data_IF_707475526441
#
_entry.id   IF_707475526441
#
_cell.length_a   1.000
_cell.length_b   1.000
_cell.length_c   1.000
_cell.angle_alpha   90.00
_cell.angle_beta   90.00
_cell.angle_gamma   90.00
#
_symmetry.space_group_name_H-M   'P 1'
#
loop_
_entity.id
_entity.type
_entity.pdbx_description
1 polymer ?
#
# COMPACT_ATOMS: atom_id res chain seq x y z
N UNK A 1 28.22 -15.05 -39.57
CA UNK A 1 27.28 -13.84 -39.52
C UNK A 1 26.37 -13.74 -38.29
N UNK A 2 26.41 -12.76 -37.67
CA UNK A 2 26.16 -13.07 -35.69
C UNK A 2 25.12 -12.69 -36.02
N UNK A 3 24.12 -13.06 -36.03
CA UNK A 3 22.57 -12.96 -35.56
C UNK A 3 22.30 -12.57 -34.09
N UNK A 4 22.94 -11.65 -33.13
CA UNK A 4 22.60 -10.85 -31.75
C UNK A 4 21.18 -11.35 -31.81
N UNK A 5 20.25 -12.30 -31.20
CA UNK A 5 19.14 -12.26 -30.96
C UNK A 5 18.63 -11.09 -29.51
N UNK A 6 18.63 -10.31 -29.72
CA UNK A 6 17.76 -8.90 -28.96
C UNK A 6 16.79 -9.89 -28.02
N UNK A 7 16.67 -10.31 -26.87
CA UNK A 7 16.49 -10.62 -26.01
C UNK A 7 15.75 -9.48 -25.42
N UNK A 8 14.54 -8.76 -26.07
CA UNK A 8 13.43 -7.94 -25.32
C UNK A 8 13.39 -8.41 -23.84
N UNK A 9 13.83 -8.30 -22.82
CA UNK A 9 12.94 -8.79 -21.35
C UNK A 9 12.31 -7.80 -21.09
N UNK A 10 10.91 -7.86 -21.45
CA UNK A 10 9.96 -6.95 -20.85
C UNK A 10 9.76 -7.30 -19.41
N UNK A 11 10.74 -6.03 -18.78
CA UNK A 11 11.11 -5.83 -17.55
C UNK A 11 8.88 -5.80 -16.82
N UNK A 12 8.70 -6.39 -16.33
CA UNK A 12 7.38 -6.27 -16.08
C UNK A 12 7.88 -5.63 -14.92
N UNK A 13 7.19 -3.99 -15.20
CA UNK A 13 6.96 -2.57 -14.78
C UNK A 13 6.49 -2.95 -13.27
N UNK A 14 7.18 -3.29 -11.95
CA UNK A 14 6.84 -3.68 -10.77
C UNK A 14 6.13 -2.66 -10.05
N UNK A 15 5.31 -2.02 -10.41
CA UNK A 15 4.67 -1.08 -9.59
C UNK A 15 4.95 -0.60 -8.67
N UNK A 16 6.09 0.45 -8.53
CA UNK A 16 6.62 0.38 -7.26
C UNK A 16 6.11 1.57 -6.03
N UNK A 17 4.85 1.33 -6.24
CA UNK A 17 3.86 2.27 -5.29
C UNK A 17 3.08 1.77 -3.83
N UNK A 18 3.68 2.48 -3.25
CA UNK A 18 3.55 1.79 -1.71
C UNK A 18 2.21 2.37 -0.91
N UNK A 19 1.14 1.71 -0.58
CA UNK A 19 0.16 1.98 0.55
C UNK A 19 0.48 1.94 1.80
N UNK A 20 -0.10 2.88 2.35
CA UNK A 20 0.53 2.96 4.22
C UNK A 20 -0.64 3.65 4.53
N UNK A 21 -1.41 2.59 5.20
CA UNK A 21 -2.34 3.23 6.43
C UNK A 21 -1.85 2.91 8.16
N UNK A 22 -1.81 4.16 8.54
CA UNK A 22 -1.16 4.91 9.93
C UNK A 22 -2.65 4.79 11.09
N UNK A 23 -1.75 4.28 12.24
CA UNK A 23 -2.60 4.72 13.22
C UNK A 23 -2.85 6.46 13.37
N UNK A 24 -1.95 7.01 13.04
CA UNK A 24 -2.01 8.57 13.70
C UNK A 24 -2.83 9.09 12.50
N UNK A 25 -3.02 10.80 12.99
CA UNK A 25 -4.43 11.30 11.48
C UNK A 25 -3.83 11.81 10.43
N UNK A 26 -2.85 12.25 10.79
CA UNK A 26 -1.49 12.69 9.64
C UNK A 26 -0.31 12.19 9.35
N UNK A 27 -0.57 11.08 8.66
CA UNK A 27 0.25 9.76 8.32
C UNK A 27 1.58 9.58 9.20
N UNK A 28 1.10 9.61 10.78
CA UNK A 28 2.60 9.55 11.80
C UNK A 28 2.17 8.33 12.17
N UNK A 29 3.09 7.98 13.12
CA UNK A 29 3.14 6.80 13.73
C UNK A 29 3.60 5.10 13.26
N UNK A 30 3.35 4.37 14.13
CA UNK A 30 3.06 2.91 13.81
C UNK A 30 1.78 2.87 12.04
N UNK A 31 2.28 1.60 10.80
CA UNK A 31 1.93 1.42 10.40
C UNK A 31 1.37 0.43 9.36
N UNK A 32 0.55 -0.05 9.11
CA UNK A 32 0.36 -1.70 7.64
C UNK A 32 0.59 -0.85 6.41
N UNK A 33 1.21 -1.58 5.50
CA UNK A 33 1.37 -0.85 4.62
C UNK A 33 1.20 -2.14 3.02
N UNK A 34 0.20 -1.83 1.89
CA UNK A 34 0.91 -2.86 0.92
C UNK A 34 1.88 -2.29 -0.22
N UNK A 35 3.55 -2.54 -0.05
CA UNK A 35 4.36 -2.13 -0.71
C UNK A 35 4.14 -3.13 -2.23
N UNK A 36 4.41 -2.17 -3.31
CA UNK A 36 4.62 -2.71 -4.80
C UNK A 36 3.45 -3.09 -5.20
N UNK A 37 1.92 -1.91 -4.64
CA UNK A 37 1.25 -1.99 -5.12
C UNK A 37 0.60 -1.73 -6.16
N UNK A 38 -0.05 -2.62 -7.09
CA UNK A 38 0.03 -2.57 -8.74
C UNK A 38 -1.77 -1.63 -9.03
N UNK A 39 -1.70 -0.94 -9.96
CA UNK A 39 -2.83 0.23 -10.12
C UNK A 39 -3.83 -0.74 -10.06
N UNK A 40 -4.95 -0.01 -9.71
CA UNK A 40 -6.49 0.06 -9.50
C UNK A 40 -6.86 -1.93 -8.75
N UNK A 41 -5.50 -1.53 -7.77
CA UNK A 41 -5.57 -2.86 -7.03
C UNK A 41 -5.92 -2.40 -5.57
N UNK A 42 -7.05 -3.04 -4.71
CA UNK A 42 -7.48 -2.06 -3.35
C UNK A 42 -6.30 -3.25 -2.36
N UNK A 43 -5.94 -1.79 -1.72
CA UNK A 43 -5.32 -2.98 -0.78
C UNK A 43 -5.90 -2.88 1.06
N UNK A 44 -6.79 -3.84 1.60
CA UNK A 44 -7.61 -3.65 2.47
C UNK A 44 -6.94 -4.31 4.03
N UNK A 45 -6.81 -2.78 4.52
CA UNK A 45 -6.65 -3.27 6.05
C UNK A 45 -7.21 -3.92 6.88
N UNK A 46 -8.37 -3.32 6.93
CA UNK A 46 -9.52 -4.08 7.72
C UNK A 46 -10.96 -4.44 7.24
N UNK A 47 -11.21 -5.53 7.11
CA UNK A 47 -13.01 -5.91 6.71
C UNK A 47 -13.71 -5.22 7.55
N UNK A 48 -13.88 -4.61 8.50
CA UNK A 48 -14.63 -4.21 10.02
C UNK A 48 -14.13 -2.35 9.63
N UNK A 49 -15.24 -1.61 9.91
CA UNK A 49 -15.51 -0.09 9.85
C UNK A 49 -14.32 0.25 11.23
N UNK A 50 -14.11 -0.06 11.92
CA UNK A 50 -12.97 0.07 13.19
C UNK A 50 -11.93 -0.31 12.36
N UNK A 51 -10.95 0.05 11.40
CA UNK A 51 -9.95 -0.25 11.47
C UNK A 51 -8.59 0.01 12.62
N UNK A 52 -8.84 0.73 13.26
CA UNK A 52 -7.59 1.88 14.21
C UNK A 52 -7.02 2.65 13.21
N UNK A 53 -7.09 2.71 12.21
CA UNK A 53 -6.21 3.44 11.02
C UNK A 53 -6.93 4.64 10.64
N UNK A 54 -6.28 5.95 11.01
CA UNK A 54 -7.37 7.34 11.16
C UNK A 54 -6.86 8.21 9.63
N UNK A 55 -5.42 7.42 8.89
CA UNK A 55 -5.12 8.21 7.55
C UNK A 55 -3.71 7.03 6.69
N UNK A 56 -4.21 7.04 5.56
CA UNK A 56 -2.88 6.82 4.34
C UNK A 56 -2.51 7.32 3.68
N UNK A 57 -1.45 6.74 3.47
CA UNK A 57 -0.36 7.54 2.07
C UNK A 57 -0.36 7.09 1.80
N UNK A 58 0.25 7.64 0.01
CA UNK A 58 0.43 6.57 -1.06
C UNK A 58 2.15 7.03 -0.80
N UNK A 59 3.10 6.40 -1.10
CA UNK A 59 4.44 6.64 -1.59
C UNK A 59 5.33 6.19 -2.52
N UNK A 60 6.16 6.34 -2.93
CA UNK A 60 7.02 6.51 -4.07
C UNK A 60 6.70 6.19 -5.51
N UNK A 61 5.80 7.21 -5.51
CA UNK A 61 5.12 7.63 -6.85
C UNK A 61 6.15 8.06 -7.38
N UNK A 62 6.58 7.55 -8.54
CA UNK A 62 7.22 8.00 -9.66
C UNK A 62 6.70 9.40 -9.81
N UNK A 63 7.69 10.28 -9.87
CA UNK A 63 7.66 12.10 -10.37
C UNK A 63 6.77 12.37 -11.49
N UNK A 64 7.26 11.09 -12.68
CA UNK A 64 6.24 11.06 -14.47
C UNK A 64 4.81 10.76 -13.85
N UNK A 65 4.42 10.22 -13.26
CA UNK A 65 3.03 9.71 -13.24
C UNK A 65 2.15 10.76 -12.43
N UNK A 66 1.05 10.66 -13.16
CA UNK A 66 -0.42 11.49 -12.61
C UNK A 66 -0.85 10.21 -12.39
N UNK A 67 -1.29 9.90 -10.48
CA UNK A 67 -2.40 9.21 -10.53
C UNK A 67 -3.21 9.69 -9.24
N UNK A 68 -4.47 9.16 -9.45
CA UNK A 68 -5.50 9.41 -8.83
C UNK A 68 -5.13 8.82 -7.43
N UNK A 69 -5.85 8.56 -6.36
CA UNK A 69 -5.40 7.90 -4.96
C UNK A 69 -6.64 8.10 -4.44
N UNK A 70 -7.31 6.69 -3.66
CA UNK A 70 -8.48 7.21 -3.09
C UNK A 70 -8.20 6.29 -1.69
N UNK A 71 -8.55 6.52 -0.84
CA UNK A 71 -8.70 5.84 0.59
C UNK A 71 -10.38 5.51 0.74
N UNK A 72 -10.52 4.33 1.71
CA UNK A 72 -11.94 4.13 1.80
C UNK A 72 -12.31 4.02 3.16
N UNK A 73 -13.74 3.95 3.38
CA UNK A 73 -14.06 3.91 4.94
C UNK A 73 -14.87 2.43 5.03
N UNK A 74 -15.42 1.88 5.97
CA UNK A 74 -16.67 1.13 6.63
C UNK A 74 -16.72 -0.23 6.20
N UNK A 75 -15.37 -0.83 5.97
CA UNK A 75 -15.00 -1.93 5.72
C UNK A 75 -14.35 -2.29 4.14
N UNK A 76 -13.09 -2.96 4.18
CA UNK A 76 -12.47 -2.67 2.86
C UNK A 76 -12.63 -2.06 2.08
N UNK A 77 -12.79 -1.81 0.60
CA UNK A 77 -12.24 -0.62 -0.79
C UNK A 77 -14.02 -0.07 -0.29
N UNK A 78 -15.06 -0.36 0.04
CA UNK A 78 -16.69 -0.37 -0.13
C UNK A 78 -16.94 0.91 0.09
N UNK A 79 -16.56 1.90 0.89
CA UNK A 79 -16.66 3.40 0.62
C UNK A 79 -15.59 4.69 0.72
N UNK A 80 -15.82 5.33 -0.66
CA UNK A 80 -14.91 6.65 -0.61
C UNK A 80 -14.93 7.27 0.16
N UNK A 81 -13.44 7.25 1.16
CA UNK A 81 -13.56 8.31 2.43
C UNK A 81 -13.09 9.91 2.03
N UNK A 82 -11.90 9.74 0.86
CA UNK A 82 -10.70 10.51 0.61
C UNK A 82 -10.43 10.46 -1.14
N UNK A 83 -9.84 11.26 -1.54
CA UNK A 83 -9.35 11.40 -3.12
C UNK A 83 -8.10 12.18 -3.30
N UNK A 84 -7.60 11.76 -3.82
CA UNK A 84 -6.22 13.03 -4.22
C UNK A 84 -5.50 12.51 -5.43
N UNK A 85 -5.52 13.52 -6.21
CA UNK A 85 -4.19 13.33 -7.57
C UNK A 85 -2.87 13.93 -6.86
N UNK A 86 -1.90 12.94 -7.09
CA UNK A 86 -0.44 13.13 -7.04
C UNK A 86 -0.18 14.36 -7.61
N UNK A 87 -0.83 14.66 -8.92
CA UNK A 87 -0.35 16.04 -9.62
C UNK A 87 1.21 16.00 -9.51
N UNK A 88 1.92 14.93 -9.77
CA UNK A 88 3.51 14.79 -9.86
C UNK A 88 4.53 14.82 -8.81
N UNK A 89 3.62 14.75 -7.23
CA UNK A 89 3.89 14.20 -6.29
C UNK A 89 4.38 12.93 -5.76
N UNK A 90 5.70 12.76 -4.87
CA UNK A 90 6.16 11.34 -5.33
C UNK A 90 5.57 10.61 -3.70
N UNK A 91 4.74 11.42 -2.83
CA UNK A 91 4.13 11.49 -1.77
C UNK A 91 3.37 12.04 -1.26
N UNK A 92 1.87 11.23 -1.30
CA UNK A 92 0.44 11.95 -0.86
C UNK A 92 0.19 11.51 0.90
N UNK A 93 -0.24 12.21 1.65
CA UNK A 93 -0.95 11.99 3.13
C UNK A 93 -2.53 12.51 2.70
N UNK A 94 -3.28 11.20 2.74
CA UNK A 94 -4.45 11.49 3.02
C UNK A 94 -5.05 11.19 4.31
N UNK A 95 -5.01 12.68 5.19
CA UNK A 95 -5.07 12.73 6.90
C UNK A 95 -6.55 12.23 6.83
N UNK A 96 -6.96 11.85 8.24
CA UNK A 96 -7.67 11.89 8.95
C UNK A 96 -8.99 12.81 8.90
N UNK A 97 -10.31 12.30 8.24
CA UNK A 97 -11.68 13.58 7.99
C UNK A 97 -12.47 12.48 9.16
N UNK A 98 -13.61 13.31 8.81
CA UNK A 98 -15.02 13.25 9.30
C UNK A 98 -15.87 11.55 9.27
N UNK A 99 -15.37 10.92 8.03
CA UNK A 99 -15.82 10.04 7.13
C UNK A 99 -15.36 8.37 8.64
N UNK A 100 -14.51 8.71 8.99
CA UNK A 100 -13.82 7.67 9.84
C UNK A 100 -12.89 6.75 9.66
N UNK A 101 -12.63 5.71 10.29
CA UNK A 101 -10.95 4.58 9.78
C UNK A 101 -10.83 4.75 8.52
N UNK A 102 -9.71 4.39 8.20
CA UNK A 102 -9.36 3.59 6.88
C UNK A 102 -9.08 2.98 6.89
N UNK A 103 -9.89 1.83 6.12
CA UNK A 103 -10.34 0.09 5.97
C UNK A 103 -9.62 -0.40 4.79
N UNK A 104 -9.19 0.32 3.51
CA UNK A 104 -8.59 0.48 2.73
C UNK A 104 -8.29 1.44 1.85
N UNK A 105 -7.52 1.24 0.60
CA UNK A 105 -7.21 2.05 -0.73
C UNK A 105 -6.86 1.66 -1.38
N UNK A 106 -6.55 2.37 -2.82
CA UNK A 106 -6.51 2.22 -4.53
C UNK A 106 -5.70 3.05 -4.85
N UNK A 107 -5.15 3.02 -6.09
CA UNK A 107 -4.98 4.35 -6.98
C UNK A 107 -5.13 3.95 -8.15
N UNK A 108 -5.20 4.76 -9.55
CA UNK A 108 -5.97 4.83 -10.92
C UNK A 108 -4.35 5.83 -11.51
N UNK A 109 -4.15 5.34 -12.88
CA UNK A 109 -3.76 6.28 -13.65
C UNK A 109 -4.77 7.08 -14.49
N UNK A 110 -5.11 8.55 -14.04
CA UNK A 110 -5.80 9.90 -14.96
C UNK A 110 -5.52 9.37 -16.86
N UNK A 111 -4.38 9.03 -16.98
CA UNK A 111 -4.25 9.08 -18.09
C UNK A 111 -4.30 7.78 -18.89
N UNK A 112 -5.07 6.94 -19.45
CA UNK A 112 -5.49 6.09 -20.41
C UNK A 112 -4.60 5.17 -21.30
N UNK A 113 -2.93 6.46 -21.64
CA UNK A 113 -2.15 5.21 -22.36
C UNK A 113 -1.30 4.67 -21.58
N UNK A 114 -1.19 5.04 -19.67
CA UNK A 114 -0.39 3.95 -19.15
C UNK A 114 -1.29 2.79 -18.26
N UNK A 115 -2.67 3.04 -18.12
CA UNK A 115 -3.59 2.18 -17.63
C UNK A 115 -4.16 1.26 -18.97
N UNK A 116 -3.22 1.35 -20.23
CA UNK A 116 -3.11 0.49 -21.19
C UNK A 116 -2.35 -1.36 -20.95
N UNK A 117 -1.30 -0.97 -19.47
CA UNK A 117 -0.98 -2.27 -19.29
C UNK A 117 -2.39 -2.55 -18.58
N UNK A 118 -3.34 -3.85 -18.83
CA UNK A 118 -4.37 -4.33 -18.30
C UNK A 118 -3.78 -5.42 -17.57
N UNK A 119 -3.05 -4.82 -16.93
CA UNK A 119 -1.98 -5.86 -15.73
C UNK A 119 -2.83 -5.95 -14.31
N UNK A 120 -4.45 -6.27 -14.85
CA UNK A 120 -4.99 -6.79 -13.76
C UNK A 120 -4.00 -7.65 -13.17
N UNK A 121 -3.37 -8.53 -12.17
CA UNK A 121 -3.05 -9.80 -11.77
C UNK A 121 -3.97 -10.50 -12.63
N UNK A 122 -3.12 -11.63 -13.36
CA UNK A 122 -3.19 -12.53 -13.80
C UNK A 122 -4.68 -13.62 -13.76
N UNK A 123 -5.13 -13.33 -12.77
CA UNK A 123 -6.73 -14.01 -12.07
C UNK A 123 -7.96 -13.29 -12.45
N UNK A 124 -7.51 -12.03 -13.13
CA UNK A 124 -8.91 -11.23 -13.19
C UNK A 124 -9.44 -10.63 -14.15
N UNK A 125 -10.78 -10.82 -14.88
CA UNK A 125 -11.48 -10.37 -15.89
C UNK A 125 -10.77 -9.18 -16.28
N UNK A 126 -10.89 -8.52 -17.67
CA UNK A 126 -10.34 -7.70 -18.36
C UNK A 126 -11.74 -6.46 -18.05
N UNK A 127 -11.28 -5.40 -17.29
CA UNK A 127 -12.08 -4.23 -17.52
C UNK A 127 -12.56 -3.25 -15.81
N UNK A 128 -12.55 -4.37 -15.03
CA UNK A 128 -12.59 -4.07 -13.64
C UNK A 128 -11.63 -4.64 -13.05
N UNK A 129 -10.43 -4.22 -12.43
CA UNK A 129 -9.43 -4.79 -11.62
C UNK A 129 -9.73 -4.35 -10.11
N UNK A 130 -10.85 -5.81 -9.15
CA UNK A 130 -11.52 -5.25 -8.14
C UNK A 130 -10.14 -6.04 -7.61
N UNK A 131 -9.25 -6.40 -7.99
CA UNK A 131 -8.33 -7.27 -7.14
C UNK A 131 -8.19 -6.76 -5.79
N UNK A 132 -8.33 -7.33 -4.57
CA UNK A 132 -8.01 -6.65 -3.42
C UNK A 132 -6.82 -7.80 -2.62
N UNK A 133 -5.83 -6.96 -1.71
CA UNK A 133 -4.35 -7.88 -1.04
C UNK A 133 -4.32 -7.57 -0.03
N UNK A 134 -3.73 -7.73 0.95
CA UNK A 134 -3.64 -7.75 2.28
C UNK A 134 -2.99 -6.75 2.62
N UNK A 135 -2.50 -6.59 3.38
CA UNK A 135 -1.22 -5.47 3.65
C UNK A 135 -0.01 -6.80 4.00
N UNK A 136 1.16 -6.49 2.91
CA UNK A 136 2.56 -7.09 3.08
C UNK A 136 3.10 -6.87 4.11
N UNK A 137 3.42 -5.49 4.82
CA UNK A 137 4.29 -4.87 5.44
C UNK A 137 3.84 -4.03 6.45
N UNK A 138 4.01 -4.46 7.90
CA UNK A 138 4.36 -3.72 9.17
C UNK A 138 5.21 -2.87 9.42
N UNK A 139 5.01 -1.39 9.29
CA UNK A 139 6.04 -0.04 9.81
C UNK A 139 5.87 0.49 11.22
N UNK A 140 6.87 0.31 11.86
CA UNK A 140 7.16 1.24 12.89
C UNK A 140 7.10 2.63 13.04
N UNK A 141 6.73 3.21 14.24
CA UNK A 141 6.91 4.72 14.10
C UNK A 141 8.67 5.44 14.10
N UNK A 142 9.52 4.14 13.95
CA UNK A 142 10.60 4.69 13.50
C UNK A 142 10.70 4.60 11.61
N UNK A 143 10.15 4.24 11.41
CA UNK A 143 10.20 3.88 9.53
C UNK A 143 10.72 2.58 9.19
N UNK A 144 11.31 1.63 10.37
CA UNK A 144 11.75 0.27 10.01
C UNK A 144 10.61 -0.72 9.73
N UNK A 145 10.59 -1.27 7.85
CA UNK A 145 9.53 -1.79 7.55
C UNK A 145 10.02 -3.66 7.60
N UNK A 146 8.68 -3.93 8.34
CA UNK A 146 8.76 -5.68 8.18
C UNK A 146 7.76 -6.19 7.39
N UNK A 147 8.19 -7.66 7.11
CA UNK A 147 7.47 -8.03 5.74
C UNK A 147 6.55 -9.22 6.41
N UNK A 148 5.39 -8.45 6.51
CA UNK A 148 4.37 -9.89 7.25
C UNK A 148 3.49 -10.63 6.61
N UNK A 149 4.25 -10.73 5.14
CA UNK A 149 3.48 -11.53 3.80
C UNK A 149 3.53 -13.15 4.53
N UNK A 150 2.49 -13.75 4.64
CA UNK A 150 2.57 -15.27 4.77
C UNK A 150 3.17 -15.71 6.69
N UNK A 151 2.94 -14.42 7.38
CA UNK A 151 3.05 -14.52 9.13
C UNK A 151 1.59 -14.85 9.46
N UNK A 152 1.41 -15.42 10.69
CA UNK A 152 -0.02 -15.70 11.04
C UNK A 152 -0.36 -14.63 11.91
N UNK A 153 -2.35 -14.40 12.10
CA UNK A 153 -2.05 -13.17 12.61
C UNK A 153 -1.95 -12.93 13.70
N UNK A 154 -1.78 -13.93 14.70
CA UNK A 154 -0.93 -13.68 15.84
C UNK A 154 0.03 -13.12 16.37
N UNK A 155 1.02 -13.09 15.21
CA UNK A 155 2.31 -12.57 15.46
C UNK A 155 2.31 -11.54 14.43
N UNK A 156 1.35 -11.02 13.48
CA UNK A 156 0.53 -9.95 13.42
C UNK A 156 0.44 -9.09 14.13
N UNK A 157 -0.25 -9.56 14.87
CA UNK A 157 -1.01 -8.48 16.39
C UNK A 157 -0.18 -8.41 17.22
N UNK A 158 1.00 -9.32 17.52
CA UNK A 158 2.02 -8.79 18.62
C UNK A 158 2.87 -7.70 18.03
N UNK A 159 3.57 -8.09 16.63
CA UNK A 159 3.88 -6.91 16.26
C UNK A 159 3.25 -5.51 16.03
N UNK A 160 2.14 -5.58 15.41
CA UNK A 160 1.00 -4.37 16.45
C UNK A 160 1.00 -3.52 17.08
N UNK A 161 0.90 -4.77 18.44
CA UNK A 161 1.11 -4.12 19.64
C UNK A 161 2.36 -3.30 20.14
N UNK A 162 3.69 -4.00 19.98
CA UNK A 162 4.94 -3.46 19.60
C UNK A 162 5.01 -2.69 18.86
N UNK A 163 4.41 -1.92 17.47
CA UNK A 163 4.39 -0.71 17.02
C UNK A 163 3.69 0.35 17.79
N UNK A 164 2.33 -0.29 18.06
CA UNK A 164 2.11 0.78 19.11
C UNK A 164 2.03 1.63 19.96
N UNK A 165 2.84 0.42 20.82
CA UNK A 165 3.41 1.18 22.21
C UNK A 165 4.85 1.93 21.83
N UNK A 166 5.13 2.08 20.18
CA UNK A 166 6.31 2.90 20.20
C UNK A 166 7.56 2.69 20.16
N UNK A 167 8.16 0.73 20.32
CA UNK A 167 9.37 0.10 20.57
C UNK A 167 10.11 0.20 19.28
N UNK A 168 11.04 0.74 19.64
CA UNK A 168 12.49 0.59 18.04
C UNK A 168 12.22 -0.88 17.73
N UNK A 169 13.09 -1.05 16.71
CA UNK A 169 13.51 -2.16 15.95
C UNK A 169 14.16 -2.62 16.93
N UNK A 170 15.25 -2.48 17.99
CA UNK A 170 15.81 -3.44 18.88
C UNK A 170 15.07 -3.96 19.77
N UNK A 171 13.58 -4.03 19.75
CA UNK A 171 12.14 -4.81 20.54
C UNK A 171 11.82 -5.74 19.54
N UNK A 172 11.96 -5.77 18.18
CA UNK A 172 11.77 -6.57 17.47
C UNK A 172 12.08 -8.00 17.35
N UNK A 173 11.57 -9.30 17.84
CA UNK A 173 12.10 -10.35 17.77
C UNK A 173 12.90 -10.88 16.66
N UNK A 174 13.95 -11.27 16.28
CA UNK A 174 14.99 -11.61 15.11
C UNK A 174 14.35 -12.10 14.00
N UNK A 175 13.36 -12.96 14.10
CA UNK A 175 12.38 -14.12 13.30
C UNK A 175 12.04 -13.25 12.47
N UNK A 176 11.41 -11.60 12.71
CA UNK A 176 10.49 -10.61 11.43
C UNK A 176 11.71 -10.19 10.27
N UNK A 177 11.19 -10.81 9.24
CA UNK A 177 12.50 -10.56 7.86
C UNK A 177 11.74 -8.92 7.77
N UNK A 178 13.07 -8.00 8.29
CA UNK A 178 13.40 -6.73 7.43
C UNK A 178 13.06 -6.64 6.02
N UNK A 179 11.99 -5.63 6.06
CA UNK A 179 12.11 -5.08 4.00
C UNK A 179 12.83 -4.28 3.71
N UNK A 180 12.80 -3.28 4.82
CA UNK A 180 14.18 -2.28 4.81
C UNK A 180 14.05 -1.56 5.86
N UNK A 181 15.45 -1.32 6.40
CA UNK A 181 15.79 0.10 7.71
C UNK A 181 15.65 1.29 6.89
N UNK A 182 15.89 2.28 8.14
CA UNK A 182 15.36 3.71 7.70
C UNK A 182 16.54 4.32 7.18
#
# INVERSE_FOLDING_TARGET
MHFSGLLLALATTASAVDMRAWIGSSCEGAFVACVGLNPNVCCVFSNSADSGRASISVNAIPSSWNIHTQANTGGGCTYGANQQDSNGRTDLCMAYNSRGDRTGGSYWFNSRKRAADKSCPAEQAEGKCEATVEPNALGLADGTMYNIAGLSEEKVQELEKIAVAGASADAVPAEFKLLSEA
#
